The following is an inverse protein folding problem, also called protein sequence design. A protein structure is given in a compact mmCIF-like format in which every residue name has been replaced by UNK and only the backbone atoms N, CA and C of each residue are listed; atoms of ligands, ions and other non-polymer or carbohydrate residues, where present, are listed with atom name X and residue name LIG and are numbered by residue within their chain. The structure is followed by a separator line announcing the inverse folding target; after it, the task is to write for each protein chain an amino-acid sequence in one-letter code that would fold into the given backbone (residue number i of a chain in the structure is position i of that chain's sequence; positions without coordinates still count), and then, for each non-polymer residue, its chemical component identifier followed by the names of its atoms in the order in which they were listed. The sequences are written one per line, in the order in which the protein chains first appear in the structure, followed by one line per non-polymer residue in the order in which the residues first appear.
data_IF_305531516988
#
_entry.id   IF_305531516988
#
_cell.length_a   1.000
_cell.length_b   1.000
_cell.length_c   1.000
_cell.angle_alpha   90.00
_cell.angle_beta   90.00
_cell.angle_gamma   90.00
#
_symmetry.space_group_name_H-M   'P 1'
#
loop_
_entity.id
_entity.type
_entity.pdbx_description
1 polymer ?
#
# COMPACT_ATOMS: atom_id res chain seq x y z
N UNK A 1 -11.83 17.81 9.81
CA UNK A 1 -11.63 16.24 9.07
C UNK A 1 -11.13 16.70 7.90
N UNK A 2 -11.49 17.16 6.76
CA UNK A 2 -10.96 17.00 5.55
C UNK A 2 -9.66 17.71 5.48
N UNK A 3 -9.77 19.25 6.03
CA UNK A 3 -8.23 20.63 6.29
C UNK A 3 -7.64 19.24 6.99
N UNK A 4 -7.93 18.66 7.78
CA UNK A 4 -6.57 18.21 8.73
C UNK A 4 -5.91 16.98 8.18
N UNK A 5 -6.81 15.88 7.55
CA UNK A 5 -6.11 14.83 6.71
C UNK A 5 -4.96 15.40 5.57
N UNK A 6 -5.40 16.82 4.42
CA UNK A 6 -4.60 18.02 3.48
C UNK A 6 -3.51 17.86 4.20
N UNK A 7 -3.26 18.44 5.88
CA UNK A 7 -2.19 19.08 6.43
C UNK A 7 -1.43 18.15 6.79
N UNK A 8 -1.81 17.32 7.20
CA UNK A 8 -1.20 15.51 7.57
C UNK A 8 -0.34 14.80 6.43
N UNK A 9 -1.47 14.94 5.53
CA UNK A 9 -0.66 14.04 3.75
C UNK A 9 0.13 15.28 3.26
N UNK A 10 0.25 16.19 3.12
CA UNK A 10 0.81 17.18 3.08
C UNK A 10 2.78 17.30 3.49
N UNK A 11 2.20 16.90 4.64
CA UNK A 11 3.52 17.21 5.87
C UNK A 11 4.03 16.00 5.34
N UNK A 12 3.60 14.43 5.66
CA UNK A 12 4.52 13.52 5.21
C UNK A 12 4.64 13.13 3.95
N UNK A 13 4.39 14.14 2.72
CA UNK A 13 4.72 13.93 1.56
C UNK A 13 5.98 15.16 1.38
N UNK A 14 5.85 15.92 2.26
CA UNK A 14 6.89 16.86 2.13
C UNK A 14 8.09 16.11 2.64
N UNK A 15 8.23 15.14 4.09
CA UNK A 15 9.15 14.81 4.39
C UNK A 15 9.31 13.88 3.70
N UNK A 16 8.52 12.82 3.18
CA UNK A 16 9.35 12.01 1.99
C UNK A 16 9.87 12.85 1.05
N UNK A 17 9.37 14.17 0.07
CA UNK A 17 9.77 14.57 -0.61
C UNK A 17 11.48 14.76 -0.38
N UNK A 18 11.61 15.32 0.54
CA UNK A 18 13.32 16.49 1.00
C UNK A 18 14.27 14.75 1.70
N UNK A 19 13.89 13.85 1.73
CA UNK A 19 14.62 12.39 2.38
C UNK A 19 14.68 11.56 1.40
N UNK A 20 13.72 11.48 0.21
CA UNK A 20 14.06 10.81 -0.32
C UNK A 20 14.23 8.93 -0.49
N UNK A 21 14.08 8.77 0.65
CA UNK A 21 14.07 7.23 1.21
C UNK A 21 13.00 6.19 0.12
N UNK A 22 12.10 6.74 -0.18
CA UNK A 22 11.50 5.92 -0.62
C UNK A 22 11.95 5.77 -1.70
N UNK A 23 12.27 6.49 -2.62
CA UNK A 23 12.60 6.79 -4.03
C UNK A 23 14.22 6.07 -3.99
N UNK A 24 15.11 6.17 -2.81
CA UNK A 24 16.51 5.79 -3.06
C UNK A 24 16.55 4.25 -2.41
N UNK A 25 15.31 3.79 -1.66
CA UNK A 25 16.03 2.36 -1.39
C UNK A 25 14.78 1.69 -1.74
N UNK A 26 13.44 2.18 -1.68
CA UNK A 26 12.39 1.27 -1.92
C UNK A 26 12.26 0.80 -3.75
N UNK A 27 12.27 2.00 -4.20
CA UNK A 27 12.44 2.13 -5.95
C UNK A 27 13.67 1.34 -6.57
N UNK A 28 14.80 1.02 -6.14
CA UNK A 28 15.75 0.11 -6.33
C UNK A 28 15.42 -1.41 -6.38
N UNK A 29 14.90 -1.73 -4.71
CA UNK A 29 14.48 -2.66 -3.95
C UNK A 29 13.67 -3.40 -5.38
N UNK A 30 12.19 -2.63 -5.66
CA UNK A 30 11.79 -3.04 -6.59
C UNK A 30 11.60 -3.68 -7.99
N UNK A 31 12.97 -2.53 -8.22
CA UNK A 31 13.50 -3.06 -9.84
C UNK A 31 14.33 -4.49 -9.43
N UNK A 32 15.40 -4.19 -8.74
CA UNK A 32 15.38 -5.73 -8.39
C UNK A 32 14.75 -6.88 -8.38
N UNK A 33 13.65 -6.90 -7.61
CA UNK A 33 12.66 -7.53 -7.35
C UNK A 33 12.52 -8.59 -8.85
N UNK A 34 11.50 -7.51 -9.95
CA UNK A 34 11.21 -7.41 -11.24
C UNK A 34 12.58 -8.56 -11.80
N UNK A 35 13.79 -7.53 -12.11
CA UNK A 35 15.06 -8.79 -12.91
C UNK A 35 14.66 -9.64 -11.66
N UNK A 36 15.09 -9.77 -10.55
CA UNK A 36 15.35 -11.27 -10.11
C UNK A 36 14.30 -12.27 -10.75
N UNK A 37 13.11 -11.74 -10.85
CA UNK A 37 11.90 -12.65 -10.92
C UNK A 37 12.08 -13.33 -12.50
N UNK A 38 12.23 -12.10 -13.68
CA UNK A 38 12.88 -12.62 -14.82
C UNK A 38 14.00 -13.28 -15.08
N UNK A 39 15.24 -12.84 -14.16
CA UNK A 39 16.35 -14.44 -14.50
C UNK A 39 15.59 -15.73 -13.50
N UNK A 40 15.34 -15.40 -12.84
CA UNK A 40 14.36 -16.83 -11.91
C UNK A 40 13.41 -17.87 -12.83
N UNK A 41 13.03 -16.50 -13.66
CA UNK A 41 12.33 -17.86 -14.71
C UNK A 41 12.75 -17.55 -16.22
N UNK A 42 13.97 -17.72 -16.81
CA UNK A 42 15.24 -17.90 -17.65
C UNK A 42 14.19 -16.85 -18.80
N UNK A 43 13.80 -15.40 -18.53
CA UNK A 43 12.69 -14.89 -19.49
C UNK A 43 11.81 -15.73 -20.29
N UNK A 44 11.15 -16.41 -19.65
CA UNK A 44 10.37 -17.14 -20.33
C UNK A 44 8.90 -16.04 -19.80
N UNK A 45 8.55 -15.13 -20.92
CA UNK A 45 7.24 -14.37 -21.36
C UNK A 45 6.30 -14.99 -20.51
N UNK A 46 5.98 -16.24 -21.30
CA UNK A 46 4.21 -17.32 -20.39
C UNK A 46 4.37 -17.38 -19.40
N UNK A 47 5.46 -17.70 -18.38
CA UNK A 47 5.88 -17.95 -17.05
C UNK A 47 5.27 -16.44 -16.34
N UNK A 48 6.57 -15.67 -16.56
CA UNK A 48 6.42 -14.47 -16.66
C UNK A 48 4.80 -13.66 -16.29
N UNK A 49 4.47 -13.46 -17.56
CA UNK A 49 3.00 -12.90 -17.83
C UNK A 49 1.94 -13.61 -16.69
N UNK A 50 2.12 -15.17 -16.67
CA UNK A 50 1.21 -15.70 -15.88
C UNK A 50 1.03 -15.63 -14.49
N UNK A 51 2.41 -15.05 -14.03
CA UNK A 51 2.76 -14.62 -12.26
C UNK A 51 2.65 -13.02 -12.22
N UNK A 52 2.41 -12.49 -13.40
CA UNK A 52 2.58 -11.05 -13.36
C UNK A 52 1.93 -10.42 -12.06
N UNK A 53 0.32 -10.57 -12.03
CA UNK A 53 -0.07 -10.16 -11.09
C UNK A 53 0.13 -10.35 -9.22
N UNK A 54 0.36 -11.66 -9.84
CA UNK A 54 1.12 -11.59 -7.87
C UNK A 54 2.41 -11.54 -7.83
N UNK A 55 3.05 -11.47 -8.76
CA UNK A 55 4.64 -11.25 -8.44
C UNK A 55 4.22 -9.07 -8.07
N UNK A 56 3.54 -8.92 -9.00
CA UNK A 56 2.72 -7.21 -8.88
C UNK A 56 2.93 -7.04 -7.36
N UNK A 57 1.82 -7.67 -6.60
CA UNK A 57 0.91 -7.51 -5.34
C UNK A 57 1.89 -7.76 -4.31
N UNK A 58 2.38 -8.56 -4.70
CA UNK A 58 3.75 -9.19 -3.55
C UNK A 58 4.68 -8.32 -3.55
N UNK A 59 5.66 -7.55 -4.32
CA UNK A 59 6.18 -6.36 -4.47
C UNK A 59 5.43 -5.32 -3.41
N UNK A 60 4.09 -5.01 -3.91
CA UNK A 60 3.50 -4.04 -3.70
C UNK A 60 3.49 -3.74 -1.86
N UNK A 61 3.34 -4.94 -1.51
CA UNK A 61 2.70 -5.66 -0.22
C UNK A 61 4.14 -5.41 0.72
N UNK A 62 5.44 -5.71 0.17
CA UNK A 62 6.99 -5.67 0.73
C UNK A 62 7.41 -3.81 0.76
N UNK A 63 6.69 -3.47 -0.19
CA UNK A 63 6.54 -1.58 -0.71
C UNK A 63 5.54 -1.26 0.51
N UNK A 64 5.07 -1.49 1.06
CA UNK A 64 3.66 -0.86 1.44
C UNK A 64 4.47 -1.09 3.44
N UNK A 65 5.01 -2.32 3.54
CA UNK A 65 5.20 -2.34 5.12
C UNK A 65 6.27 -1.96 5.06
N UNK A 66 7.68 -1.56 4.02
CA UNK A 66 8.85 -0.66 4.58
C UNK A 66 8.37 0.30 4.43
N UNK A 67 7.54 1.30 3.74
CA UNK A 67 6.91 2.45 3.84
C UNK A 67 6.11 2.62 5.46
N UNK A 68 5.48 2.06 5.86
CA UNK A 68 4.67 1.97 6.95
C UNK A 68 6.15 1.75 8.08
N UNK A 69 6.64 1.09 8.24
CA UNK A 69 7.70 1.20 9.33
C UNK A 69 8.38 2.20 9.62
N UNK A 70 8.88 2.82 8.50
CA UNK A 70 9.48 3.85 8.28
C UNK A 70 8.81 5.26 9.05
N UNK A 71 7.65 5.13 8.39
CA UNK A 71 6.78 6.31 8.92
C UNK A 71 6.41 6.39 10.33
N UNK A 72 6.36 5.06 10.63
CA UNK A 72 5.75 4.77 12.43
C UNK A 72 7.58 5.17 13.00
N UNK A 73 8.86 5.03 12.36
CA UNK A 73 10.17 5.70 12.67
C UNK A 73 9.90 6.94 12.84
N UNK A 74 9.65 7.56 11.57
CA UNK A 74 10.07 9.28 11.81
C UNK A 74 8.47 9.62 12.87
N UNK A 75 7.54 9.42 12.77
CA UNK A 75 6.64 9.53 14.17
C UNK A 75 7.25 9.63 15.23
N UNK A 76 7.70 8.59 15.73
CA UNK A 76 8.26 8.52 16.99
C UNK A 76 9.76 9.84 17.25
N UNK A 77 10.49 9.63 16.37
CA UNK A 77 11.99 10.56 17.06
C UNK A 77 11.68 11.98 16.34
N UNK A 78 10.70 12.60 16.23
CA UNK A 78 10.21 13.87 16.41
C UNK A 78 9.28 14.10 17.25
N UNK A 79 8.83 13.70 17.64
CA UNK A 79 7.38 13.71 18.96
C UNK A 79 6.20 14.28 18.18
N UNK A 80 6.77 14.16 17.44
CA UNK A 80 5.00 13.81 16.07
C UNK A 80 4.31 13.74 16.68
N UNK A 81 4.18 12.50 17.26
CA UNK A 81 3.09 11.76 18.08
C UNK A 81 2.27 12.75 19.21
N UNK A 82 3.27 13.13 20.14
CA UNK A 82 2.84 13.88 21.17
C UNK A 82 2.30 15.03 20.67
N UNK A 83 2.90 16.08 19.62
CA UNK A 83 2.36 16.91 19.17
C UNK A 83 1.09 16.70 18.48
N UNK A 84 0.75 15.92 17.83
CA UNK A 84 -1.15 14.98 17.12
C UNK A 84 -1.74 15.41 18.51
N UNK A 85 -1.48 14.57 19.56
CA UNK A 85 -2.21 14.29 20.51
C UNK A 85 -2.41 15.70 21.03
N UNK A 86 -1.28 16.84 21.63
CA UNK A 86 -2.14 18.41 21.69
C UNK A 86 -2.65 19.00 20.81
N UNK A 87 -2.62 18.59 19.65
CA UNK A 87 -3.09 19.38 18.71
C UNK A 87 -5.04 19.86 18.35
N UNK A 88 -5.33 20.05 17.44
CA UNK A 88 -6.65 19.74 18.33
C UNK A 88 -7.34 19.22 16.56
N UNK A 89 -6.52 18.03 15.93
CA UNK A 89 -6.59 18.02 14.87
C UNK A 89 -7.95 16.63 15.29
N UNK A 90 -8.96 16.40 14.20
CA UNK A 90 -9.34 14.99 14.55
C UNK A 90 -8.95 13.67 13.68
N UNK A 91 -8.59 12.92 15.20
CA UNK A 91 -8.05 11.66 14.81
C UNK A 91 -8.62 11.12 13.94
N UNK A 92 -9.67 10.85 13.20
CA UNK A 92 -10.51 10.61 11.82
C UNK A 92 -9.57 11.13 10.61
N UNK A 93 -9.04 12.34 10.61
CA UNK A 93 -8.53 13.50 9.72
C UNK A 93 -6.81 13.09 10.00
N UNK A 94 -6.67 12.62 11.12
CA UNK A 94 -4.64 12.19 10.94
C UNK A 94 -4.79 10.90 10.32
N UNK A 95 -5.57 9.81 10.58
CA UNK A 95 -5.94 8.59 9.79
C UNK A 95 -6.02 8.81 8.49
N UNK A 96 -6.66 9.26 7.55
CA UNK A 96 -7.29 9.98 6.60
C UNK A 96 -6.37 10.63 6.50
N UNK A 97 -5.36 11.64 6.53
CA UNK A 97 -4.24 12.01 6.00
C UNK A 97 -2.78 10.98 5.75
N UNK A 98 -2.75 10.19 6.70
CA UNK A 98 -1.75 9.39 6.40
C UNK A 98 -2.00 8.10 5.66
N UNK A 99 -3.44 7.77 5.20
CA UNK A 99 -3.46 6.97 4.45
C UNK A 99 -3.37 7.20 2.78
N UNK A 100 -4.05 8.66 2.82
CA UNK A 100 -3.56 9.07 2.16
C UNK A 100 -2.15 9.36 1.13
N UNK A 101 -0.85 10.01 2.31
CA UNK A 101 0.61 10.26 1.79
C UNK A 101 1.05 8.47 1.81
N UNK A 102 0.89 7.24 2.43
CA UNK A 102 0.84 6.09 1.74
C UNK A 102 0.44 5.91 0.45
N UNK A 103 -1.12 6.12 0.58
CA UNK A 103 -1.44 5.84 -1.02
C UNK A 103 -0.48 6.41 -2.21
N UNK A 104 -0.34 7.65 -1.87
CA UNK A 104 0.21 8.69 -2.95
C UNK A 104 1.56 8.08 -2.97
N UNK A 105 2.13 7.72 -2.01
CA UNK A 105 3.69 6.58 -2.07
C UNK A 105 3.46 5.99 -2.90
N UNK A 106 2.90 4.82 -3.06
CA UNK A 106 2.83 3.14 -3.21
C UNK A 106 1.96 3.60 -4.70
N UNK A 107 1.15 4.39 -4.83
CA UNK A 107 0.97 4.40 -6.64
C UNK A 107 2.25 5.30 -7.40
N UNK A 108 2.72 5.94 -6.45
CA UNK A 108 3.98 6.37 -7.78
C UNK A 108 5.03 5.39 -7.98
N UNK A 109 5.26 4.53 -7.23
CA UNK A 109 6.21 3.12 -6.92
C UNK A 109 5.15 2.21 -7.89
N UNK A 110 3.91 1.77 -7.74
CA UNK A 110 3.02 1.05 -8.94
C UNK A 110 3.69 1.13 -10.27
N UNK A 111 3.44 2.62 -10.38
CA UNK A 111 3.86 3.36 -12.34
C UNK A 111 5.10 2.73 -12.23
N UNK A 112 5.99 2.89 -11.22
CA UNK A 112 7.37 2.63 -11.79
C UNK A 112 7.34 0.89 -11.82
N UNK A 113 6.78 -0.09 -10.63
CA UNK A 113 6.60 -1.28 -10.97
C UNK A 113 5.95 -1.93 -12.25
N UNK A 114 4.98 -0.99 -12.54
CA UNK A 114 3.95 -1.56 -13.63
C UNK A 114 4.76 -1.43 -15.41
N UNK A 115 5.41 -0.06 -15.39
CA UNK A 115 6.45 -0.19 -16.63
C UNK A 115 7.61 -1.18 -16.79
N UNK A 116 8.34 -1.58 -15.08
CA UNK A 116 9.30 -2.69 -15.35
C UNK A 116 8.89 -3.32 -16.07
N UNK A 117 7.67 -4.03 -15.24
CA UNK A 117 7.02 -5.67 -15.96
C UNK A 117 6.13 -5.36 -16.86
N UNK A 118 6.19 -4.16 -17.96
CA UNK A 118 5.58 -4.36 -18.91
C UNK A 118 6.79 -4.47 -20.15
N UNK A 119 7.64 -3.49 -19.62
CA UNK A 119 9.22 -3.73 -20.79
C UNK A 119 9.99 -4.98 -20.35
N UNK A 120 10.11 -5.46 -19.07
CA UNK A 120 10.70 -6.73 -18.81
C UNK A 120 10.00 -8.29 -18.95
N UNK A 121 8.62 -8.40 -18.54
CA UNK A 121 7.26 -9.46 -18.51
C UNK A 121 6.82 -9.45 -19.80
N UNK A 122 6.92 -8.37 -20.85
CA UNK A 122 6.24 -8.44 -22.26
C UNK A 122 4.65 -8.04 -21.67
N UNK A 123 4.02 -7.58 -20.41
CA UNK A 123 2.84 -7.49 -20.19
C UNK A 123 1.79 -6.62 -21.03
N UNK A 124 0.93 -7.51 -21.92
CA UNK A 124 -0.23 -6.92 -22.80
C UNK A 124 -1.16 -6.56 -22.05
N UNK A 125 -1.40 -5.00 -21.60
CA UNK A 125 -2.68 -4.37 -20.98
C UNK A 125 -4.19 -4.73 -22.00
N UNK A 126 -4.38 -5.96 -21.69
CA UNK A 126 -6.18 -6.23 -22.36
C UNK A 126 -7.15 -5.32 -21.77
N UNK A 127 -7.10 -5.30 -20.33
CA UNK A 127 -8.44 -5.00 -19.65
C UNK A 127 -7.98 -3.74 -18.95
N UNK A 128 -7.48 -2.52 -19.14
CA UNK A 128 -7.39 -1.48 -18.64
C UNK A 128 -8.30 -0.90 -17.78
N UNK A 129 -9.49 -0.89 -18.29
CA UNK A 129 -10.76 -0.49 -17.00
C UNK A 129 -10.89 -1.45 -16.06
N UNK A 130 -10.32 -2.66 -15.76
CA UNK A 130 -10.33 -3.23 -14.62
C UNK A 130 -9.20 -3.37 -14.15
N UNK A 131 -8.36 -2.81 -14.69
CA UNK A 131 -6.85 -2.52 -13.61
C UNK A 131 -7.04 -1.08 -13.26
N UNK A 132 -7.47 -0.55 -14.22
CA UNK A 132 -7.85 1.34 -13.48
C UNK A 132 -8.82 1.62 -12.19
N UNK A 133 -9.64 0.18 -12.11
CA UNK A 133 -10.43 0.42 -10.93
C UNK A 133 -10.24 -0.13 -9.98
N UNK A 134 -9.20 -1.56 -10.12
CA UNK A 134 -8.40 -2.43 -9.05
C UNK A 134 -7.67 -1.86 -8.16
N UNK A 135 -6.50 -1.29 -8.65
CA UNK A 135 -5.47 -0.88 -8.49
C UNK A 135 -5.77 0.34 -7.24
N UNK A 136 -6.48 1.21 -8.17
CA UNK A 136 -6.56 2.67 -6.68
C UNK A 136 -7.51 1.32 -5.09
N UNK A 137 -8.16 0.86 -5.71
CA UNK A 137 -9.36 0.22 -4.14
C UNK A 137 -7.92 -0.64 -3.62
N UNK A 138 -7.50 -1.70 -4.04
CA UNK A 138 -6.44 -2.56 -3.66
C UNK A 138 -5.36 -1.27 -3.19
N UNK A 139 -5.07 -0.26 -3.23
CA UNK A 139 -3.52 0.71 -2.90
C UNK A 139 -4.47 1.35 -1.56
N UNK A 140 -5.90 1.65 -1.60
CA UNK A 140 -6.05 2.28 -0.32
C UNK A 140 -6.35 1.29 0.73
N UNK A 141 -6.95 0.43 0.24
CA UNK A 141 -6.89 -0.73 1.25
C UNK A 141 -5.40 -1.18 1.94
N UNK A 142 -4.57 -1.29 1.25
CA UNK A 142 -3.54 -1.78 1.76
C UNK A 142 -2.35 -0.51 2.56
N UNK A 143 -2.71 1.01 1.70
CA UNK A 143 -2.40 2.16 2.28
C UNK A 143 -3.30 2.25 4.14
N UNK A 144 -4.11 2.03 4.16
CA UNK A 144 -4.99 1.91 5.39
C UNK A 144 -4.89 1.14 6.26
N UNK A 145 -4.43 0.07 5.81
CA UNK A 145 -3.67 -1.02 7.14
C UNK A 145 -2.26 -0.99 7.65
N UNK A 146 -1.62 0.11 6.15
CA UNK A 146 -0.07 0.29 6.74
C UNK A 146 -0.19 1.43 7.68
N UNK A 147 -1.47 2.37 7.24
CA UNK A 147 -1.22 3.77 8.12
C UNK A 147 -1.83 3.02 9.82
N UNK A 148 -2.77 2.20 9.95
CA UNK A 148 -3.35 1.51 11.21
C UNK A 148 -2.04 1.01 11.75
N UNK A 149 -1.65 -0.09 11.34
CA UNK A 149 -0.33 -0.68 12.22
C UNK A 149 0.87 -0.10 12.33
N UNK A 150 1.02 1.20 11.45
CA UNK A 150 1.98 2.56 11.73
C UNK A 150 1.78 2.86 13.40
N UNK A 151 0.61 3.57 13.29
CA UNK A 151 -0.17 4.48 14.54
C UNK A 151 0.08 3.38 15.69
N UNK A 152 -0.66 2.17 15.41
CA UNK A 152 -0.55 1.06 16.35
C UNK A 152 1.41 0.76 16.90
N UNK A 153 2.34 0.72 16.04
CA UNK A 153 3.74 0.68 16.44
C UNK A 153 4.31 1.81 16.85
N UNK A 154 3.84 2.74 16.81
CA UNK A 154 4.09 3.99 17.19
C UNK A 154 4.17 4.30 19.20
N UNK A 155 3.52 3.31 19.47
CA UNK A 155 3.05 2.67 21.24
C UNK A 155 3.92 1.86 21.59
N UNK A 156 4.77 0.90 20.89
CA UNK A 156 5.04 -0.14 21.30
C UNK A 156 6.93 -0.27 20.92
N UNK A 157 7.60 -0.08 21.89
CA UNK A 157 8.67 -0.07 21.70
C UNK A 157 9.12 -1.95 21.85
N UNK A 158 10.13 -1.90 20.87
CA UNK A 158 10.61 -3.39 20.13
C UNK A 158 9.62 -4.30 19.43
N UNK A 159 8.86 -4.15 19.83
CA UNK A 159 7.85 -4.72 18.52
C UNK A 159 7.46 -4.80 17.41
N UNK A 160 8.37 -3.86 16.99
CA UNK A 160 8.28 -3.19 15.03
C UNK A 160 8.68 -4.49 14.14
N UNK A 161 8.92 -5.32 14.45
CA UNK A 161 9.12 -6.79 13.82
C UNK A 161 7.72 -7.72 13.11
N UNK A 162 7.13 -7.23 14.77
CA UNK A 162 5.55 -8.17 14.54
C UNK A 162 4.74 -7.50 13.60
N UNK A 163 4.76 -6.36 12.81
CA UNK A 163 3.81 -5.52 12.36
C UNK A 163 3.39 -5.87 10.76
N UNK A 164 4.63 -6.46 10.07
CA UNK A 164 4.33 -6.90 8.99
C UNK A 164 2.98 -8.76 9.17
N UNK A 165 3.90 -9.05 10.28
CA UNK A 165 3.17 -10.35 10.16
C UNK A 165 1.52 -10.37 10.45
N UNK A 166 1.36 -9.65 11.49
CA UNK A 166 0.25 -9.00 11.30
C UNK A 166 -1.02 -8.20 11.09
N UNK A 167 -0.46 -7.24 10.09
CA UNK A 167 -0.96 -7.05 8.27
C UNK A 167 -0.99 -8.00 7.73
N UNK A 168 -0.66 -9.56 7.42
CA UNK A 168 -0.52 -10.29 6.55
C UNK A 168 -2.00 -10.97 6.28
N UNK A 169 -2.81 -11.33 7.54
CA UNK A 169 -4.04 -11.95 7.38
C UNK A 169 -5.13 -11.21 7.04
N UNK A 170 -4.95 -9.46 7.09
CA UNK A 170 -6.13 -8.20 7.03
C UNK A 170 -5.73 -8.06 5.38
N UNK A 171 -4.18 -8.04 4.78
CA UNK A 171 -4.08 -7.98 3.23
C UNK A 171 -4.69 -9.13 2.71
N UNK A 172 -3.94 -10.24 2.96
CA UNK A 172 -4.24 -11.93 2.46
C UNK A 172 -5.39 -11.62 1.45
N UNK A 173 -6.61 -11.22 1.87
CA UNK A 173 -7.90 -11.35 1.01
C UNK A 173 -8.02 -10.06 -0.10
N UNK A 174 -7.12 -8.53 0.32
CA UNK A 174 -7.52 -8.29 -0.82
C UNK A 174 -6.18 -8.34 -1.59
N UNK A 175 -5.09 -8.47 -1.22
CA UNK A 175 -3.88 -8.89 -2.56
C UNK A 175 -4.63 -10.42 -3.54
N UNK A 176 -5.38 -11.66 -2.52
CA UNK A 176 -5.92 -12.47 -3.72
C UNK A 176 -6.85 -11.86 -4.56
N UNK A 177 -8.10 -10.65 -4.39
CA UNK A 177 -8.65 -10.02 -5.25
C UNK A 177 -7.91 -9.27 -5.83
N UNK A 178 -7.28 -9.11 -5.61
CA UNK A 178 -6.23 -7.74 -6.52
C UNK A 178 -5.53 -8.61 -7.85
N UNK A 179 -4.68 -9.87 -7.33
CA UNK A 179 -4.17 -10.97 -8.35
C UNK A 179 -4.91 -11.10 -9.34
N UNK A 180 -6.47 -11.61 -8.66
CA UNK A 180 -7.09 -12.08 -9.83
C UNK A 180 -8.23 -11.14 -10.67
N UNK A 181 -8.10 -9.82 -10.73
CA UNK A 181 -8.49 -8.98 -11.42
C UNK A 181 -7.33 -8.88 -11.76
N UNK A 182 -6.33 -8.97 -12.03
CA UNK A 182 -4.81 -8.76 -12.84
C UNK A 182 -4.93 -10.04 -13.74
N UNK A 183 -4.71 -10.84 -13.06
CA UNK A 183 -5.12 -12.25 -14.37
C UNK A 183 -6.16 -12.19 -15.55
N UNK A 184 -7.35 -11.48 -15.19
CA UNK A 184 -8.42 -11.32 -15.93
C UNK A 184 -8.17 -10.54 -16.58
N UNK A 185 -7.52 -9.38 -16.01
CA UNK A 185 -7.02 -8.04 -17.06
C UNK A 185 -6.15 -7.90 -17.78
N UNK A 186 -5.31 -8.95 -17.78
CA UNK A 186 -3.93 -9.86 -18.65
C UNK A 186 -4.16 -11.12 -19.45
N UNK A 187 -5.49 -10.82 -19.42
CA UNK A 187 -6.05 -12.55 -20.27
C UNK A 187 -5.37 -13.96 -19.93
N UNK A 188 -5.12 -13.85 -18.48
CA UNK A 188 -4.43 -15.02 -17.91
C UNK A 188 -5.39 -15.69 -17.09
N UNK A 189 -6.20 -14.73 -16.62
CA UNK A 189 -7.55 -15.98 -15.71
C UNK A 189 -8.99 -16.11 -16.29
N UNK A 190 -9.92 -16.43 -15.38
CA UNK A 190 -11.37 -16.94 -16.17
C UNK A 190 -12.04 -16.28 -14.96
N UNK A 191 -13.06 -15.88 -15.84
CA UNK A 191 -14.60 -15.37 -15.13
C UNK A 191 -14.31 -13.67 -15.48
N UNK A 192 -15.60 -12.96 -14.72
CA UNK A 192 -15.79 -11.98 -14.57
C UNK A 192 -15.22 -10.98 -13.95
N UNK A 193 -14.12 -10.85 -14.05
CA UNK A 193 -13.09 -9.84 -12.80
C UNK A 193 -13.61 -8.83 -12.33
N UNK A 194 -15.36 -8.13 -12.72
CA UNK A 194 -15.78 -6.96 -11.72
C UNK A 194 -16.52 -7.43 -10.56
N UNK A 195 -16.43 -8.61 -10.23
CA UNK A 195 -16.86 -9.54 -9.06
C UNK A 195 -15.57 -9.30 -8.37
N UNK A 196 -14.26 -9.49 -8.58
CA UNK A 196 -13.23 -9.09 -7.87
C UNK A 196 -13.00 -7.58 -7.65
N UNK A 197 -13.51 -6.58 -8.16
CA UNK A 197 -13.48 -5.60 -8.34
C UNK A 197 -14.39 -4.65 -7.24
N UNK A 198 -15.43 -5.31 -7.35
CA UNK A 198 -16.65 -5.73 -6.10
C UNK A 198 -16.31 -5.91 -5.04
N UNK A 199 -15.54 -6.90 -4.57
CA UNK A 199 -15.15 -7.48 -3.45
C UNK A 199 -13.76 -6.40 -3.35
N UNK A 200 -12.90 -5.93 -3.43
CA UNK A 200 -12.36 -5.20 -3.45
C UNK A 200 -12.50 -3.73 -2.71
N UNK A 201 -13.98 -3.38 -3.33
CA UNK A 201 -13.99 -1.82 -2.82
C UNK A 201 -15.10 -2.22 -1.12
N UNK A 202 -15.64 -3.37 -1.44
CA UNK A 202 -15.97 -4.05 -0.41
C UNK A 202 -14.75 -3.82 1.01
N UNK A 203 -13.78 -4.79 0.44
CA UNK A 203 -12.49 -4.37 2.07
C UNK A 203 -12.55 -3.57 1.98
N UNK A 204 -11.78 -2.31 1.09
CA UNK A 204 -11.51 -0.93 1.23
C UNK A 204 -12.13 -0.69 1.85
N UNK A 205 -13.53 -0.62 2.14
CA UNK A 205 -14.72 0.34 2.59
C UNK A 205 -14.55 0.24 4.29
N UNK A 206 -14.29 -1.23 4.54
CA UNK A 206 -14.26 -2.38 5.63
C UNK A 206 -12.97 -1.70 6.26
N UNK A 207 -11.75 -1.30 5.38
CA UNK A 207 -10.43 -1.12 6.48
C UNK A 207 -10.26 0.22 6.68
N UNK A 208 -11.28 1.20 5.84
CA UNK A 208 -10.89 2.53 5.72
C UNK A 208 -11.70 2.66 7.43
N UNK A 209 -13.13 2.28 7.20
CA UNK A 209 -14.19 2.70 8.32
C UNK A 209 -13.39 1.93 9.75
N UNK A 210 -12.64 0.66 9.73
CA UNK A 210 -12.21 0.20 10.94
C UNK A 210 -11.37 1.10 11.53
N UNK A 211 -10.31 1.75 10.29
CA UNK A 211 -9.17 2.16 10.61
C UNK A 211 -9.57 3.43 11.13
N UNK A 212 -10.37 4.13 10.98
CA UNK A 212 -10.94 5.54 11.38
C UNK A 212 -11.62 5.15 12.84
N UNK A 213 -11.88 4.17 12.59
CA UNK A 213 -13.14 4.14 14.08
C UNK A 213 -11.98 3.19 15.58
N UNK A 214 -10.84 2.90 15.44
CA UNK A 214 -9.71 2.38 15.92
C UNK A 214 -9.00 3.93 15.93
N UNK A 215 -8.54 4.48 15.20
CA UNK A 215 -7.85 6.06 15.06
C UNK A 215 -9.18 7.03 16.33
N UNK A 216 -10.38 7.00 16.21
CA UNK A 216 -11.31 7.58 17.31
C UNK A 216 -10.81 6.76 18.97
N UNK A 217 -11.37 5.72 18.91
CA UNK A 217 -10.67 5.06 20.45
C UNK A 217 -9.48 5.09 21.12
N UNK A 218 -8.13 5.11 19.93
CA UNK A 218 -6.86 5.36 20.95
C UNK A 218 -6.93 7.13 21.15
N UNK A 219 -7.64 7.58 20.62
CA UNK A 219 -7.21 9.23 21.40
C UNK A 219 -8.06 9.65 21.89
N UNK A 220 -9.14 8.58 22.08
CA UNK A 220 -10.62 8.51 23.55
C UNK A 220 -10.24 8.23 24.98
N UNK A 221 -9.76 6.81 25.23
CA UNK A 221 -8.26 5.83 25.74
C UNK A 221 -7.49 6.48 25.94
N UNK A 222 -6.93 7.63 26.27
CA UNK A 222 -5.62 8.29 26.36
C UNK A 222 -5.93 9.71 27.29
#
# INVERSE_FOLDING_TARGET
MLRDAVLVCRKDLLVEWRSRVTTRFVGPFVLSVVMLFAFAFDADTTMLRAGAGGLFWVTVLFASNTIAQRNAVIDRSDGVHEALRMSSLSPAGVFAGKTASVFVQLSALEVVLAVAMILMYDVRLGGIGLLAASIPLATISVSAIGALYGSLSAGMDGREALLPLLSLPALAPVLLAATKCFAVALGTGVGPGWRWVAMLGMLMAIHVVAGMATAVALLEDS
#
